data_IF_948004495459
#
_entry.id   IF_948004495459
#
_cell.length_a   1.000
_cell.length_b   1.000
_cell.length_c   1.000
_cell.angle_alpha   90.00
_cell.angle_beta   90.00
_cell.angle_gamma   90.00
#
_symmetry.space_group_name_H-M   'P 1'
#
loop_
_entity.id
_entity.type
_entity.pdbx_description
1 polymer ?
#
# COMPACT_ATOMS: atom_id res chain seq x y z
N UNK A 1 -48.24 30.43 72.48
CA UNK A 1 -48.67 30.26 71.38
C UNK A 1 -48.21 31.00 70.28
N UNK A 2 -47.10 30.76 70.03
CA UNK A 2 -46.58 31.74 68.58
C UNK A 2 -46.18 30.91 67.51
N UNK A 3 -46.47 31.18 66.66
CA UNK A 3 -45.99 30.43 65.18
C UNK A 3 -45.31 30.98 64.14
N UNK A 4 -44.26 31.17 64.33
CA UNK A 4 -43.15 31.70 63.19
C UNK A 4 -43.04 31.42 61.54
N UNK A 5 -43.55 32.15 60.99
CA UNK A 5 -43.58 31.94 59.58
C UNK A 5 -42.36 32.19 59.04
N UNK A 6 -41.23 31.20 58.28
CA UNK A 6 -40.60 31.14 57.56
C UNK A 6 -40.70 31.65 56.07
N UNK A 7 -40.19 32.61 55.96
CA UNK A 7 -40.04 33.49 54.40
C UNK A 7 -38.99 32.13 53.12
N UNK A 8 -38.80 31.61 53.11
CA UNK A 8 -38.47 30.76 52.09
C UNK A 8 -37.90 31.72 50.91
N UNK A 9 -37.10 32.62 50.62
CA UNK A 9 -36.68 33.46 49.37
C UNK A 9 -35.86 32.44 48.10
N UNK A 10 -36.55 32.12 47.38
CA UNK A 10 -36.27 31.37 46.06
C UNK A 10 -35.53 32.13 44.92
N UNK A 11 -33.88 32.07 44.70
CA UNK A 11 -33.23 33.16 43.75
C UNK A 11 -33.12 31.73 42.93
N UNK A 12 -33.69 32.37 41.59
CA UNK A 12 -33.91 32.17 40.26
C UNK A 12 -32.29 32.77 39.56
N UNK A 13 -31.08 31.62 39.40
CA UNK A 13 -30.01 32.03 38.86
C UNK A 13 -30.93 31.56 37.02
N UNK A 14 -30.65 32.47 36.41
CA UNK A 14 -30.68 32.66 35.19
C UNK A 14 -29.27 32.43 34.38
N UNK A 15 -29.59 30.94 33.99
CA UNK A 15 -27.68 30.46 33.11
C UNK A 15 -28.26 31.46 31.92
N UNK A 16 -27.63 32.00 31.52
CA UNK A 16 -27.75 32.83 30.44
C UNK A 16 -26.82 31.33 29.07
N UNK A 17 -27.27 30.48 28.38
CA UNK A 17 -26.64 30.15 27.42
C UNK A 17 -25.68 30.90 26.20
N UNK A 18 -24.70 31.15 26.31
CA UNK A 18 -23.84 31.46 25.26
C UNK A 18 -24.04 30.55 24.31
N UNK A 19 -24.72 30.40 23.31
CA UNK A 19 -24.30 29.98 22.00
C UNK A 19 -23.17 31.13 21.41
N UNK A 20 -22.01 30.11 21.34
CA UNK A 20 -20.94 30.22 20.56
C UNK A 20 -21.58 29.89 18.99
N UNK A 21 -21.59 30.88 18.14
CA UNK A 21 -21.83 30.60 16.59
C UNK A 21 -20.47 30.44 16.22
N UNK A 22 -20.09 29.30 16.06
CA UNK A 22 -18.88 28.90 15.22
C UNK A 22 -19.41 29.57 13.40
N UNK A 23 -18.48 30.90 13.16
CA UNK A 23 -18.34 31.06 11.64
C UNK A 23 -17.44 30.09 11.36
N UNK A 24 -18.25 29.39 9.80
CA UNK A 24 -17.52 28.74 9.16
C UNK A 24 -16.40 29.72 8.83
N UNK A 25 -15.13 29.51 8.44
CA UNK A 25 -14.13 29.91 8.30
C UNK A 25 -14.59 30.23 6.54
N UNK A 26 -14.61 31.13 5.84
CA UNK A 26 -14.62 30.82 4.39
C UNK A 26 -13.05 30.62 4.18
N UNK A 27 -13.04 29.59 3.12
CA UNK A 27 -11.69 28.94 2.34
C UNK A 27 -11.37 30.28 1.70
N UNK A 28 -9.98 30.41 1.88
CA UNK A 28 -9.31 31.57 0.89
C UNK A 28 -8.55 30.87 -0.18
N UNK A 29 -8.54 31.72 -1.34
CA UNK A 29 -7.55 31.26 -2.54
C UNK A 29 -6.40 31.83 -2.08
N UNK A 30 -4.90 31.10 -2.23
CA UNK A 30 -3.95 31.80 -2.71
C UNK A 30 -3.80 31.48 -3.96
N UNK A 31 -2.46 32.25 -4.83
CA UNK A 31 -1.56 31.45 -5.88
C UNK A 31 -0.29 31.71 -5.54
N UNK A 32 0.26 30.73 -6.61
CA UNK A 32 1.60 30.35 -6.71
C UNK A 32 2.04 30.48 -8.46
N UNK A 33 3.25 31.33 -8.51
CA UNK A 33 3.73 31.30 -10.24
C UNK A 33 5.07 31.67 -9.80
N UNK A 34 5.84 31.30 -10.78
CA UNK A 34 7.55 30.85 -11.07
C UNK A 34 8.39 32.56 -10.39
N UNK A 35 7.10 33.60 -10.95
CA UNK A 35 7.51 35.08 -11.40
C UNK A 35 7.47 35.46 -9.93
N UNK A 36 6.65 35.33 -9.02
CA UNK A 36 5.73 35.59 -7.48
C UNK A 36 5.15 37.15 -8.01
N UNK A 37 4.50 36.97 -9.42
CA UNK A 37 3.87 37.89 -9.87
C UNK A 37 2.31 38.73 -9.66
N UNK A 38 1.67 39.36 -9.68
CA UNK A 38 0.38 39.29 -9.39
C UNK A 38 -0.42 39.06 -8.03
N UNK A 39 0.40 39.53 -7.18
CA UNK A 39 0.08 39.31 -5.76
C UNK A 39 0.42 37.54 -5.51
N UNK A 40 0.82 36.68 -6.72
CA UNK A 40 1.09 35.04 -5.98
C UNK A 40 2.53 35.07 -5.34
N UNK A 41 2.65 34.30 -4.59
CA UNK A 41 3.96 33.68 -4.30
C UNK A 41 5.22 32.67 -4.92
N UNK A 42 5.83 33.30 -4.91
CA UNK A 42 6.79 32.86 -6.01
C UNK A 42 7.24 31.09 -5.61
N UNK A 43 6.82 30.79 -4.34
CA UNK A 43 7.10 29.12 -4.03
C UNK A 43 5.72 28.63 -3.04
N UNK A 44 6.01 27.67 -4.04
CA UNK A 44 4.54 26.89 -2.92
C UNK A 44 4.63 26.52 -1.47
N UNK A 45 5.88 26.74 -1.03
CA UNK A 45 6.06 26.47 0.45
C UNK A 45 5.55 27.49 1.16
N UNK A 46 5.86 29.10 0.31
CA UNK A 46 5.42 29.75 1.23
C UNK A 46 3.96 30.45 0.88
N UNK A 47 3.18 29.90 0.22
CA UNK A 47 2.09 29.73 0.39
C UNK A 47 1.51 28.87 1.26
N UNK A 48 2.27 27.44 1.25
CA UNK A 48 1.26 27.19 2.37
C UNK A 48 1.55 27.37 4.18
N UNK A 49 2.70 27.58 3.91
CA UNK A 49 3.26 28.96 5.38
C UNK A 49 1.89 29.96 5.40
N UNK A 50 1.64 30.66 4.68
CA UNK A 50 0.66 31.39 4.96
C UNK A 50 -1.18 31.15 4.35
N UNK A 51 -0.95 29.93 4.21
CA UNK A 51 -2.56 29.25 4.27
C UNK A 51 -3.12 29.31 5.55
N UNK A 52 -3.96 29.47 5.76
CA UNK A 52 -4.91 28.62 6.56
C UNK A 52 -5.83 27.71 6.39
N UNK A 53 -5.80 26.82 7.82
CA UNK A 53 -6.94 25.27 7.16
C UNK A 53 -7.68 25.85 6.09
N UNK A 54 -8.23 24.70 5.84
CA UNK A 54 -9.42 24.71 4.25
C UNK A 54 -8.88 25.58 3.36
N UNK A 55 -7.47 26.08 3.37
CA UNK A 55 -7.69 26.94 2.12
C UNK A 55 -7.41 26.11 0.94
N UNK A 56 -7.65 27.01 -0.13
CA UNK A 56 -6.95 26.54 -1.97
C UNK A 56 -5.28 27.47 -2.25
N UNK A 57 -4.43 26.34 -2.42
CA UNK A 57 -3.70 26.80 -2.98
C UNK A 57 -3.56 27.06 -4.56
N UNK A 58 -3.52 27.69 -5.70
CA UNK A 58 -3.38 27.18 -7.17
C UNK A 58 -2.11 27.67 -7.32
N UNK A 59 -1.83 26.38 -7.61
CA UNK A 59 0.08 26.69 -8.60
C UNK A 59 -0.30 26.74 -10.21
N UNK A 60 0.28 27.96 -10.79
CA UNK A 60 0.47 27.79 -11.86
C UNK A 60 1.61 26.96 -12.74
N UNK A 61 1.40 26.92 -13.64
CA UNK A 61 2.33 25.97 -14.73
C UNK A 61 3.48 26.86 -14.35
N UNK A 62 4.77 25.72 -14.49
CA UNK A 62 6.16 26.11 -14.25
C UNK A 62 7.12 25.00 -13.06
N UNK A 63 7.85 24.82 -13.13
CA UNK A 63 9.04 24.08 -12.67
C UNK A 63 9.16 25.07 -11.07
N UNK A 64 9.12 24.01 -9.84
CA UNK A 64 9.28 24.81 -8.71
C UNK A 64 10.37 23.45 -7.66
N UNK A 65 11.32 24.08 -7.32
CA UNK A 65 12.67 23.45 -7.00
C UNK A 65 12.47 23.36 -5.69
N UNK A 66 11.24 22.52 -4.74
CA UNK A 66 10.96 22.33 -3.31
C UNK A 66 10.81 21.09 -2.82
N UNK A 67 10.96 21.04 -1.81
CA UNK A 67 10.54 19.72 -0.42
C UNK A 67 9.14 20.72 0.25
N UNK A 68 8.04 20.01 -0.19
CA UNK A 68 7.11 20.73 0.12
C UNK A 68 6.04 20.36 1.42
N UNK A 69 6.52 20.69 2.44
CA UNK A 69 5.77 20.40 3.55
C UNK A 69 4.52 20.91 4.15
N UNK A 70 3.57 20.08 4.17
CA UNK A 70 1.81 20.78 4.83
C UNK A 70 1.78 19.90 5.95
N UNK A 71 1.64 20.59 6.83
CA UNK A 71 0.86 20.02 8.34
C UNK A 71 -0.04 20.95 8.42
N UNK A 72 -0.92 21.60 7.66
CA UNK A 72 -2.06 21.60 7.80
C UNK A 72 -3.78 21.29 6.50
N UNK A 73 -4.39 20.85 6.99
CA UNK A 73 -5.96 20.64 6.22
C UNK A 73 -5.71 22.16 5.22
N UNK A 74 -5.29 21.94 3.84
CA UNK A 74 -5.50 22.51 2.57
C UNK A 74 -5.71 21.75 1.05
N UNK A 75 -5.84 22.37 0.39
CA UNK A 75 -5.80 21.60 -0.94
C UNK A 75 -4.81 22.58 -1.88
N UNK A 76 -4.11 21.99 -2.28
CA UNK A 76 -2.71 21.99 -3.45
C UNK A 76 -3.06 21.57 -4.80
N UNK A 77 -3.18 22.43 -5.77
CA UNK A 77 -3.99 22.15 -7.03
C UNK A 77 -2.94 22.96 -8.00
N UNK A 78 -2.34 21.98 -8.71
CA UNK A 78 -1.26 22.17 -9.86
C UNK A 78 -2.34 22.75 -11.17
N UNK A 79 -1.52 22.98 -12.18
CA UNK A 79 -2.15 23.34 -13.54
C UNK A 79 -2.39 22.59 -14.07
N UNK A 80 -2.38 21.08 -14.07
CA UNK A 80 -1.86 19.88 -14.79
C UNK A 80 -0.51 19.08 -14.36
N UNK A 81 -1.18 17.42 -14.13
CA UNK A 81 0.86 16.52 -14.75
C UNK A 81 1.29 17.30 -15.81
N UNK A 82 2.32 17.38 -15.96
CA UNK A 82 3.16 17.65 -16.36
C UNK A 82 3.19 19.41 -16.78
N UNK A 83 2.64 20.43 -16.38
CA UNK A 83 2.65 21.79 -16.05
C UNK A 83 2.76 22.47 -14.66
N UNK A 84 2.58 21.91 -13.79
CA UNK A 84 3.03 22.50 -12.59
C UNK A 84 3.75 21.30 -11.91
N UNK A 85 4.87 21.40 -11.64
CA UNK A 85 6.22 20.89 -11.54
C UNK A 85 7.20 20.80 -10.47
N UNK A 86 7.12 20.13 -9.36
CA UNK A 86 7.78 19.71 -8.21
C UNK A 86 8.93 19.14 -8.34
N UNK A 87 10.19 19.94 -8.79
CA UNK A 87 11.41 19.04 -8.76
C UNK A 87 12.00 18.81 -7.44
N UNK A 88 12.41 17.56 -6.60
CA UNK A 88 12.62 17.80 -5.55
C UNK A 88 14.67 17.17 -5.65
N UNK A 89 15.16 17.39 -6.71
CA UNK A 89 16.12 16.75 -7.05
C UNK A 89 17.51 17.77 -5.82
N UNK A 90 18.14 16.46 -5.10
CA UNK A 90 18.71 16.64 -4.03
C UNK A 90 18.27 16.88 -2.42
N UNK A 91 16.79 17.10 -3.00
CA UNK A 91 15.82 17.11 -1.73
C UNK A 91 15.59 15.80 -1.34
N UNK A 92 14.83 15.90 0.21
CA UNK A 92 14.68 14.75 0.67
C UNK A 92 13.36 13.57 -0.04
N UNK A 93 11.98 15.15 0.03
CA UNK A 93 10.86 14.44 -0.51
C UNK A 93 10.32 15.52 -1.70
N UNK A 94 9.42 15.14 -2.23
CA UNK A 94 9.11 15.90 -3.65
C UNK A 94 7.52 16.58 -2.76
N UNK A 95 7.12 15.85 -1.62
CA UNK A 95 5.50 16.44 -1.18
C UNK A 95 5.57 15.71 0.14
N UNK A 96 5.25 16.16 1.59
CA UNK A 96 5.18 15.59 2.93
C UNK A 96 3.89 16.32 3.73
N UNK A 97 2.98 14.93 3.74
CA UNK A 97 2.08 15.50 4.44
C UNK A 97 2.45 15.18 5.87
N UNK A 98 2.49 16.27 6.64
CA UNK A 98 3.66 15.99 8.04
C UNK A 98 2.19 15.69 8.92
N UNK A 99 1.88 14.68 9.46
CA UNK A 99 1.02 14.17 11.27
C UNK A 99 1.66 14.35 12.02
N UNK A 100 2.70 14.03 11.75
CA UNK A 100 3.83 13.09 12.79
C UNK A 100 3.95 14.77 13.85
N UNK A 101 4.68 15.24 12.85
CA UNK A 101 4.75 16.79 13.73
C UNK A 101 3.48 17.58 13.74
N UNK A 102 2.25 17.38 13.55
CA UNK A 102 1.29 18.33 13.54
C UNK A 102 -0.03 17.26 13.39
N UNK A 103 -0.17 16.38 14.80
CA UNK A 103 -1.24 15.53 15.47
C UNK A 103 -2.63 15.92 14.74
N UNK A 104 -3.15 14.67 14.03
CA UNK A 104 -4.87 15.41 13.95
C UNK A 104 -5.01 15.91 12.27
N UNK A 105 -3.76 16.08 11.49
CA UNK A 105 -4.12 16.18 10.36
C UNK A 105 -4.38 15.69 9.40
N UNK A 106 -5.50 16.04 8.66
CA UNK A 106 -6.40 15.69 7.75
C UNK A 106 -6.87 16.83 6.52
N UNK A 107 -7.56 15.66 5.79
CA UNK A 107 -8.34 16.07 4.42
C UNK A 107 -7.48 17.01 3.85
N UNK A 108 -6.19 16.58 3.25
CA UNK A 108 -5.29 17.55 2.64
C UNK A 108 -5.49 16.67 1.12
N UNK A 109 -5.69 17.83 0.43
CA UNK A 109 -5.87 17.56 -1.46
C UNK A 109 -4.48 17.78 -2.02
N UNK A 110 -3.68 16.66 -2.80
CA UNK A 110 -2.94 16.58 -3.93
C UNK A 110 -3.44 16.93 -4.99
N UNK A 111 -3.46 17.53 -6.17
CA UNK A 111 -4.02 17.27 -7.68
C UNK A 111 -2.82 18.00 -8.55
N UNK A 112 -3.17 17.54 -9.61
CA UNK A 112 -2.59 18.62 -10.85
C UNK A 112 -0.94 18.63 -11.32
N UNK A 113 0.07 17.79 -10.12
CA UNK A 113 1.32 18.31 -10.09
C UNK A 113 2.20 16.71 -11.27
N UNK A 114 3.43 17.14 -11.91
CA UNK A 114 4.21 16.33 -11.47
C UNK A 114 5.56 16.23 -10.40
N UNK A 115 5.81 15.38 -9.84
CA UNK A 115 6.46 15.26 -8.57
C UNK A 115 7.86 14.43 -8.80
N UNK A 116 8.49 14.93 -9.00
CA UNK A 116 10.14 14.44 -9.60
C UNK A 116 11.65 14.17 -8.70
N UNK A 117 12.16 13.60 -8.84
CA UNK A 117 13.66 13.48 -8.60
C UNK A 117 13.96 13.79 -7.17
N UNK A 118 13.22 13.55 -6.31
CA UNK A 118 13.47 13.21 -4.72
C UNK A 118 14.55 12.11 -4.33
N UNK A 119 14.84 12.01 -3.61
CA UNK A 119 16.38 11.07 -2.66
C UNK A 119 15.02 10.41 -2.48
N UNK A 120 14.58 10.38 -1.79
CA UNK A 120 13.53 9.41 -0.77
C UNK A 120 11.76 9.38 -2.02
N UNK A 121 10.84 9.90 -0.82
CA UNK A 121 9.47 9.48 -1.35
C UNK A 121 9.35 10.86 -2.19
N UNK A 122 8.78 10.45 -3.69
CA UNK A 122 8.18 11.49 -4.66
C UNK A 122 6.76 12.54 -3.71
N UNK A 123 5.85 11.65 -2.70
CA UNK A 123 4.61 11.92 -2.08
C UNK A 123 4.89 10.73 -0.91
N UNK A 124 4.97 11.42 0.61
CA UNK A 124 5.05 10.93 1.55
C UNK A 124 3.71 11.47 2.54
N UNK A 125 2.60 10.74 2.64
CA UNK A 125 1.24 10.94 3.32
C UNK A 125 1.72 10.11 4.63
N UNK A 126 2.38 11.17 6.03
CA UNK A 126 2.78 10.61 7.06
C UNK A 126 1.84 11.24 8.60
N UNK A 127 0.72 10.07 9.49
CA UNK A 127 0.21 10.11 9.86
C UNK A 127 -0.89 11.15 9.89
N UNK A 128 -1.58 11.18 8.79
CA UNK A 128 -2.55 11.67 8.18
C UNK A 128 -3.73 11.13 7.61
N UNK A 129 -4.60 11.58 7.87
CA UNK A 129 -6.06 11.44 7.79
C UNK A 129 -6.68 11.63 6.71
N UNK A 130 -7.93 10.83 5.72
CA UNK A 130 -8.73 11.60 4.60
C UNK A 130 -7.94 12.40 3.90
N UNK A 131 -6.73 11.53 3.61
CA UNK A 131 -5.56 12.47 2.51
C UNK A 131 -6.55 11.95 1.26
N UNK A 132 -6.56 12.97 0.07
CA UNK A 132 -6.51 12.85 -1.64
C UNK A 132 -5.65 12.89 -2.52
N UNK A 133 -4.70 11.95 -3.08
CA UNK A 133 -3.89 12.39 -3.86
C UNK A 133 -3.95 11.28 -5.01
N UNK A 134 -4.90 12.80 -6.24
CA UNK A 134 -5.57 12.64 -7.22
C UNK A 134 -4.90 13.05 -8.48
N UNK A 135 -4.92 12.31 -9.77
CA UNK A 135 -4.29 12.87 -11.29
C UNK A 135 -2.91 13.69 -10.98
N UNK A 136 -2.06 13.14 -10.48
CA UNK A 136 -0.68 13.52 -10.49
C UNK A 136 0.04 12.68 -11.57
N UNK A 137 1.31 13.08 -11.67
CA UNK A 137 2.49 12.09 -12.19
C UNK A 137 3.96 12.43 -11.08
N UNK A 138 4.04 10.65 -10.67
CA UNK A 138 5.41 10.66 -9.95
C UNK A 138 6.15 10.08 -10.50
N UNK A 139 7.61 10.55 -10.72
CA UNK A 139 8.38 9.85 -11.70
C UNK A 139 9.97 10.48 -11.28
N UNK A 140 10.70 8.85 -11.22
CA UNK A 140 11.70 9.48 -11.12
C UNK A 140 12.66 9.64 -9.40
N UNK A 141 11.26 9.36 -8.11
CA UNK A 141 11.69 9.58 -7.26
C UNK A 141 12.86 8.23 -6.44
N UNK A 142 12.71 8.30 -5.66
CA UNK A 142 13.91 7.26 -4.74
C UNK A 142 15.25 7.32 -5.95
N UNK A 143 16.11 8.26 -5.88
CA UNK A 143 17.42 8.69 -6.53
C UNK A 143 18.63 8.25 -6.05
N UNK A 144 18.24 8.13 -4.57
CA UNK A 144 19.66 6.80 -4.00
C UNK A 144 19.50 5.41 -4.52
N UNK A 145 17.97 4.87 -4.91
CA UNK A 145 18.36 3.87 -5.30
C UNK A 145 18.28 2.68 -4.09
N UNK A 146 17.50 1.55 -4.35
CA UNK A 146 17.42 0.37 -3.28
C UNK A 146 18.56 0.06 -3.11
N UNK A 147 19.53 -0.44 -2.40
CA UNK A 147 20.89 -0.98 -1.55
C UNK A 147 20.79 -2.35 -0.79
N UNK A 148 20.35 -3.10 -1.46
CA UNK A 148 19.60 -4.26 -0.74
C UNK A 148 21.37 -4.97 -0.77
N UNK A 149 21.65 -6.08 0.77
CA UNK A 149 22.25 -6.78 1.04
C UNK A 149 23.22 -5.76 1.98
N UNK A 150 24.92 -5.40 1.51
CA UNK A 150 25.92 -4.89 2.41
C UNK A 150 26.17 -3.78 2.08
N UNK A 151 25.12 -2.84 1.43
CA UNK A 151 24.97 -1.60 0.81
C UNK A 151 25.21 -0.78 1.81
N UNK A 152 25.45 0.88 1.73
CA UNK A 152 25.20 1.44 2.65
C UNK A 152 24.05 1.71 3.19
N UNK A 153 23.22 2.10 4.58
CA UNK A 153 22.01 2.23 4.96
C UNK A 153 21.33 3.51 3.87
N UNK A 154 20.37 3.81 3.93
CA UNK A 154 19.70 4.68 2.73
C UNK A 154 20.10 6.54 4.02
N UNK A 155 21.18 7.06 3.62
CA UNK A 155 21.99 7.65 4.59
C UNK A 155 21.25 9.03 4.41
N UNK A 156 20.50 9.17 5.52
CA UNK A 156 19.64 10.83 5.49
C UNK A 156 17.75 10.02 5.73
N UNK A 157 17.93 9.44 5.34
CA UNK A 157 16.87 8.71 5.66
C UNK A 157 15.89 8.93 7.06
N UNK A 158 14.96 9.37 7.27
CA UNK A 158 13.90 9.99 8.57
C UNK A 158 13.82 8.99 9.55
N UNK A 159 14.31 8.69 10.70
CA UNK A 159 13.82 7.92 11.65
C UNK A 159 12.67 7.31 12.32
N UNK A 160 11.95 7.73 11.27
CA UNK A 160 10.42 7.03 11.33
C UNK A 160 10.10 5.92 10.41
N UNK A 161 10.82 6.34 9.28
CA UNK A 161 11.06 5.02 8.38
C UNK A 161 11.86 3.91 8.72
N UNK A 162 11.41 2.75 8.72
CA UNK A 162 11.72 1.74 9.22
C UNK A 162 12.34 0.42 8.20
N UNK A 163 11.87 0.71 6.74
CA UNK A 163 11.54 -0.10 6.12
C UNK A 163 12.86 -1.05 5.89
N UNK A 164 13.11 -2.23 5.13
CA UNK A 164 13.56 -3.33 4.95
C UNK A 164 15.20 -2.75 4.45
N UNK A 165 16.16 -3.65 5.28
CA UNK A 165 17.05 -2.56 4.74
C UNK A 165 17.66 -2.12 3.26
N UNK A 166 17.79 -1.32 2.93
CA UNK A 166 18.16 -1.04 1.68
C UNK A 166 16.74 -0.59 0.85
N UNK A 167 15.88 -0.73 1.56
CA UNK A 167 14.58 -0.05 0.62
C UNK A 167 14.71 1.36 1.36
N UNK A 168 15.22 2.48 -0.04
CA UNK A 168 14.85 3.99 0.77
C UNK A 168 13.92 4.69 0.31
N UNK A 169 12.67 4.63 -0.39
CA UNK A 169 11.45 5.43 -0.57
C UNK A 169 11.36 5.03 -1.65
N UNK A 170 10.07 5.89 -2.70
CA UNK A 170 9.77 5.47 -3.55
C UNK A 170 8.87 6.62 -4.13
N UNK A 171 7.63 5.63 -5.22
CA UNK A 171 6.75 6.96 -5.55
C UNK A 171 6.23 7.46 -4.75
N UNK A 172 5.20 7.00 -4.42
CA UNK A 172 4.37 7.22 -3.39
C UNK A 172 4.24 6.61 -1.61
N UNK A 173 4.26 6.77 -0.78
CA UNK A 173 4.00 6.22 0.86
C UNK A 173 3.22 6.90 1.32
N UNK A 174 2.15 6.27 1.71
CA UNK A 174 1.24 6.33 2.78
C UNK A 174 1.24 5.13 4.51
N UNK A 175 2.50 5.65 5.09
CA UNK A 175 2.87 5.82 6.31
C UNK A 175 2.28 5.58 7.78
N UNK A 176 1.43 4.85 8.41
CA UNK A 176 0.67 5.57 9.31
C UNK A 176 -0.67 6.44 9.37
N UNK A 177 -1.23 6.25 7.52
CA UNK A 177 -2.05 6.92 7.02
C UNK A 177 -3.73 6.07 7.17
N UNK A 178 -4.66 6.83 7.15
CA UNK A 178 -5.96 6.28 7.42
C UNK A 178 -7.06 6.87 6.77
N UNK A 179 -7.89 6.54 6.05
CA UNK A 179 -9.06 6.78 5.23
C UNK A 179 -8.31 7.49 3.80
N UNK A 180 -7.32 7.16 3.29
CA UNK A 180 -6.67 8.05 2.87
C UNK A 180 -7.00 7.62 0.75
N UNK A 181 -7.66 8.36 0.06
CA UNK A 181 -8.16 8.24 -1.52
C UNK A 181 -6.74 8.30 -1.98
N UNK A 182 -6.42 7.47 -2.90
CA UNK A 182 -4.97 7.41 -4.36
C UNK A 182 -5.28 7.00 -5.42
N UNK A 183 -5.54 8.06 -6.36
CA UNK A 183 -6.80 7.64 -7.46
C UNK A 183 -6.04 8.73 -8.83
N UNK A 184 -5.79 7.25 -9.89
CA UNK A 184 -5.68 7.90 -11.48
C UNK A 184 -4.33 8.94 -11.96
N UNK A 185 -3.50 8.77 -10.18
CA UNK A 185 -2.09 9.07 -10.94
C UNK A 185 -1.40 8.13 -11.78
N UNK A 186 -0.11 8.65 -12.49
CA UNK A 186 0.90 7.87 -13.06
C UNK A 186 2.07 7.77 -11.89
N UNK A 187 2.42 6.43 -11.68
CA UNK A 187 3.75 6.26 -11.27
C UNK A 187 4.83 5.78 -11.91
N UNK A 188 5.80 6.13 -12.33
CA UNK A 188 6.84 5.71 -12.94
C UNK A 188 8.21 5.85 -12.84
N UNK A 189 9.25 4.89 -13.09
CA UNK A 189 11.06 5.18 -12.76
C UNK A 189 11.16 6.07 -11.54
N UNK A 190 10.49 5.29 -10.72
CA UNK A 190 10.48 5.79 -8.85
C UNK A 190 11.34 4.08 -8.79
N UNK A 191 11.93 3.76 -7.17
CA UNK A 191 12.91 2.59 -7.26
C UNK A 191 10.93 1.71 -7.31
N UNK A 192 10.28 1.64 -5.89
CA UNK A 192 9.14 1.24 -6.33
C UNK A 192 7.76 2.20 -6.77
N UNK A 193 6.46 1.37 -6.68
CA UNK A 193 5.44 2.39 -6.89
C UNK A 193 4.48 3.09 -5.80
N UNK A 194 3.77 2.30 -4.77
CA UNK A 194 3.41 3.05 -4.29
C UNK A 194 3.27 1.41 -2.59
N UNK A 195 3.87 2.18 -1.63
CA UNK A 195 3.68 1.59 -0.57
C UNK A 195 2.90 1.87 0.84
N UNK A 196 2.25 1.11 1.30
CA UNK A 196 1.25 1.17 2.29
C UNK A 196 2.24 0.58 3.93
N UNK A 197 2.68 1.38 4.60
CA UNK A 197 3.24 0.66 5.89
C UNK A 197 2.77 1.37 7.04
N UNK A 198 3.10 0.48 8.60
CA UNK A 198 2.56 0.93 9.31
C UNK A 198 3.83 1.82 10.77
N UNK A 199 4.78 1.51 10.33
CA UNK A 199 6.14 1.98 11.08
C UNK A 199 6.06 3.15 11.94
N UNK A 200 4.94 4.41 12.10
CA UNK A 200 4.49 5.01 12.82
C UNK A 200 3.09 5.31 13.58
N UNK A 201 2.04 4.38 12.79
CA UNK A 201 0.99 4.56 13.15
C UNK A 201 0.49 2.99 12.79
N UNK A 202 -1.12 3.04 12.65
CA UNK A 202 -1.94 1.94 11.69
C UNK A 202 -1.88 2.38 10.52
N UNK A 203 -2.24 1.80 9.18
CA UNK A 203 -2.22 2.16 8.26
C UNK A 203 -3.38 1.08 7.62
N UNK A 204 -4.64 1.73 7.48
CA UNK A 204 -5.94 1.36 7.07
C UNK A 204 -7.10 1.98 6.39
N UNK A 205 -8.04 1.64 5.31
CA UNK A 205 -9.00 1.69 5.46
C UNK A 205 -8.87 3.11 4.02
N UNK A 206 -7.76 2.80 3.43
CA UNK A 206 -6.94 3.20 2.34
C UNK A 206 -8.04 2.56 1.00
N UNK A 207 -7.85 3.79 -0.05
CA UNK A 207 -8.27 3.25 -1.32
C UNK A 207 -7.67 3.51 -2.28
N UNK A 208 -6.52 2.59 -3.11
CA UNK A 208 -5.80 2.80 -3.88
C UNK A 208 -6.70 2.60 -5.35
N UNK A 209 -6.81 3.50 -5.92
CA UNK A 209 -8.13 3.09 -7.74
C UNK A 209 -8.01 3.95 -8.29
N UNK A 210 -7.58 2.89 -9.67
CA UNK A 210 -7.53 3.49 -11.37
C UNK A 210 -6.40 4.05 -11.82
N UNK A 211 -5.16 4.38 -10.60
CA UNK A 211 -3.76 4.36 -10.84
C UNK A 211 -3.11 3.57 -11.81
N UNK A 212 -1.93 4.10 -12.66
CA UNK A 212 -1.24 3.60 -13.54
C UNK A 212 0.41 3.52 -12.80
N UNK A 213 0.66 2.41 -12.26
CA UNK A 213 1.92 1.79 -12.11
C UNK A 213 2.48 1.34 -12.59
N UNK A 214 3.75 1.79 -13.04
CA UNK A 214 4.55 0.93 -14.25
C UNK A 214 5.77 1.24 -14.53
N UNK A 215 6.90 0.08 -14.54
CA UNK A 215 8.00 0.95 -14.96
C UNK A 215 9.13 1.16 -13.75
N UNK A 216 8.80 0.68 -12.55
CA UNK A 216 8.99 0.80 -11.30
C UNK A 216 10.26 -0.49 -11.18
N UNK A 217 11.68 -0.04 -11.58
CA UNK A 217 12.10 -0.98 -12.07
C UNK A 217 13.08 -2.28 -10.88
N UNK A 218 12.85 -1.34 -9.53
CA UNK A 218 13.77 -2.23 -8.71
C UNK A 218 13.06 -2.98 -7.26
N UNK A 219 11.99 -2.21 -7.52
CA UNK A 219 10.87 -3.22 -6.47
C UNK A 219 9.14 -3.12 -6.71
N UNK A 220 8.34 -3.87 -6.01
CA UNK A 220 6.73 -3.68 -6.19
C UNK A 220 6.44 -2.88 -6.94
N UNK A 221 5.15 -2.97 -7.45
CA UNK A 221 3.91 -2.18 -8.08
C UNK A 221 3.46 -1.35 -6.79
N UNK A 222 2.77 -2.38 -6.18
CA UNK A 222 1.82 -1.80 -4.61
C UNK A 222 2.07 -2.89 -3.74
N UNK A 223 2.80 -2.32 -2.68
CA UNK A 223 2.76 -2.64 -1.63
C UNK A 223 2.08 -2.53 -0.69
N UNK A 224 1.79 -3.43 0.43
CA UNK A 224 0.57 -3.85 1.45
C UNK A 224 1.65 -4.10 2.67
N UNK A 225 2.95 -3.37 3.52
CA UNK A 225 3.71 -4.02 4.64
C UNK A 225 3.77 -3.56 5.73
N UNK A 226 3.49 -4.67 6.81
CA UNK A 226 3.23 -4.49 8.36
C UNK A 226 4.86 -4.00 8.45
N UNK A 227 5.73 -3.16 9.02
CA UNK A 227 6.88 -3.31 10.04
C UNK A 227 6.72 -2.31 11.35
N UNK A 228 7.81 -3.15 11.97
CA UNK A 228 8.61 -2.64 13.41
C UNK A 228 7.70 -1.38 13.36
N UNK A 229 7.73 -0.92 14.89
CA UNK A 229 7.20 0.31 15.22
C UNK A 229 8.28 1.49 15.01
N UNK A 230 8.52 2.02 14.72
CA UNK A 230 9.57 3.17 14.68
C UNK A 230 10.14 3.18 16.50
N UNK A 231 11.87 2.94 16.08
CA UNK A 231 12.64 2.80 17.77
C UNK A 231 12.70 1.65 18.24
N UNK A 232 11.83 0.76 17.59
CA UNK A 232 11.57 -0.80 18.06
C UNK A 232 13.10 -1.45 17.39
N UNK A 233 13.55 -2.11 18.51
CA UNK A 233 15.21 -2.80 18.01
C UNK A 233 14.67 -4.49 18.32
N UNK A 234 16.04 -4.79 18.22
CA UNK A 234 15.91 -6.72 18.48
C UNK A 234 16.51 -6.56 19.97
N UNK A 235 16.24 -7.57 21.14
CA UNK A 235 15.30 -8.59 20.66
C UNK A 235 14.11 -8.20 21.41
N UNK A 236 13.31 -7.03 20.88
CA UNK A 236 12.19 -6.40 21.68
C UNK A 236 11.22 -6.37 20.61
N UNK A 237 10.59 -7.65 20.46
CA UNK A 237 9.09 -7.72 19.26
C UNK A 237 8.04 -7.01 19.42
N UNK A 238 7.88 -5.64 20.02
CA UNK A 238 6.97 -5.39 19.89
C UNK A 238 6.09 -5.05 19.32
N UNK A 239 4.47 -5.69 19.12
CA UNK A 239 3.93 -5.54 18.33
C UNK A 239 3.62 -4.44 17.01
N UNK A 240 3.18 -4.51 15.90
CA UNK A 240 3.20 -3.94 14.70
C UNK A 240 1.74 -3.25 15.33
N UNK A 241 1.96 -1.84 14.30
CA UNK A 241 0.21 -1.12 14.96
C UNK A 241 -0.66 -2.02 13.16
N UNK A 242 -0.06 -2.65 12.24
CA UNK A 242 -1.27 -2.90 11.38
C UNK A 242 -1.33 -2.51 10.23
N UNK A 243 -0.97 -3.25 8.94
CA UNK A 243 -1.83 -2.53 7.88
C UNK A 243 -2.95 -3.50 7.31
N UNK A 244 -4.39 -3.10 7.55
CA UNK A 244 -5.13 -3.87 7.53
C UNK A 244 -6.42 -2.76 6.78
N UNK A 245 -7.72 -3.67 6.27
CA UNK A 245 -9.23 -2.95 5.76
C UNK A 245 -8.39 -2.15 4.30
N UNK A 246 -7.69 -2.20 3.43
CA UNK A 246 -7.03 -1.41 2.69
C UNK A 246 -7.58 -1.85 1.57
N UNK A 247 -7.86 -1.49 0.16
CA UNK A 247 -8.68 -1.69 -1.17
C UNK A 247 -7.25 -1.38 -2.42
N UNK A 248 -7.06 -2.35 -2.83
CA UNK A 248 -6.50 -1.51 -4.13
C UNK A 248 -6.98 -1.98 -5.25
N UNK A 249 -7.66 -1.15 -6.00
CA UNK A 249 -8.85 -1.16 -7.09
C UNK A 249 -8.67 -0.63 -8.07
N UNK A 250 -8.60 -1.73 -9.51
CA UNK A 250 -9.08 -0.88 -10.68
C UNK A 250 -7.24 -0.86 -11.19
N UNK A 251 -6.39 -0.61 -10.41
CA UNK A 251 -5.19 -0.45 -11.07
C UNK A 251 -4.56 -1.28 -12.42
N UNK A 252 -3.58 -0.53 -12.96
CA UNK A 252 -2.93 -0.97 -13.91
C UNK A 252 -1.62 -0.88 -13.40
N UNK A 253 -0.99 -2.43 -13.24
CA UNK A 253 0.52 -2.22 -12.26
C UNK A 253 1.31 -3.37 -13.37
N UNK A 254 2.77 -2.83 -13.71
CA UNK A 254 3.16 -3.23 -14.90
C UNK A 254 4.67 -3.15 -14.75
N UNK A 255 5.20 -4.17 -14.94
CA UNK A 255 6.91 -4.06 -15.52
C UNK A 255 7.35 -3.42 -13.77
N UNK A 256 6.94 -3.68 -13.38
CA UNK A 256 7.78 -3.39 -11.64
C UNK A 256 8.49 -4.56 -11.27
N UNK A 257 9.65 -3.80 -10.93
CA UNK A 257 10.21 -4.84 -9.62
C UNK A 257 11.23 -5.89 -10.85
N UNK A 258 11.16 -5.23 -12.20
CA UNK A 258 12.38 -6.32 -13.27
C UNK A 258 13.53 -6.06 -12.86
N UNK A 259 14.43 -5.38 -12.19
CA UNK A 259 15.98 -5.48 -12.34
C UNK A 259 16.06 -5.80 -10.52
N UNK A 260 15.54 -5.83 -9.60
CA UNK A 260 16.11 -6.35 -8.40
C UNK A 260 15.10 -7.75 -8.42
N UNK A 261 13.18 -7.83 -8.11
CA UNK A 261 12.85 -8.53 -7.87
C UNK A 261 11.44 -7.10 -7.13
N UNK A 262 10.10 -7.67 -7.65
CA UNK A 262 9.15 -7.07 -7.28
C UNK A 262 8.16 -7.76 -7.92
N UNK A 263 6.92 -7.47 -7.11
CA UNK A 263 5.72 -8.27 -7.23
C UNK A 263 5.00 -7.23 -8.04
N UNK A 264 3.42 -7.35 -9.20
CA UNK A 264 2.68 -6.51 -8.68
C UNK A 264 1.87 -5.91 -7.78
N UNK A 265 1.25 -6.95 -6.87
CA UNK A 265 1.02 -6.46 -5.24
C UNK A 265 1.28 -7.26 -4.64
N UNK A 266 2.07 -6.41 -3.42
CA UNK A 266 2.23 -7.87 -2.48
C UNK A 266 1.88 -7.57 -1.11
N UNK A 267 1.88 -8.16 -0.63
CA UNK A 267 1.18 -7.83 0.82
C UNK A 267 2.06 -8.89 2.04
N UNK A 268 3.13 -8.06 2.73
CA UNK A 268 4.07 -8.44 3.84
C UNK A 268 4.11 -7.99 4.97
N UNK A 269 4.64 -9.06 5.99
CA UNK A 269 4.99 -8.79 7.14
C UNK A 269 6.65 -8.60 7.40
N UNK A 270 7.02 -7.68 7.78
CA UNK A 270 8.33 -7.64 7.90
C UNK A 270 8.74 -7.42 9.37
N UNK A 271 9.85 -7.78 9.86
CA UNK A 271 10.66 -7.45 10.76
C UNK A 271 10.07 -8.53 11.96
N UNK A 272 10.79 -8.23 13.23
CA UNK A 272 10.96 -9.21 14.24
C UNK A 272 9.31 -9.15 15.66
N UNK A 273 8.66 -8.25 15.37
CA UNK A 273 7.49 -8.23 15.76
C UNK A 273 6.77 -8.68 15.16
N UNK A 274 5.35 -9.26 16.25
CA UNK A 274 4.33 -9.80 15.19
C UNK A 274 3.60 -8.97 14.11
N UNK A 275 3.43 -8.66 12.72
CA UNK A 275 2.72 -8.05 12.26
C UNK A 275 1.69 -8.05 12.16
N UNK A 276 1.15 -7.23 11.41
CA UNK A 276 -0.15 -7.48 10.67
C UNK A 276 -0.64 -7.10 9.34
N UNK A 277 -0.76 -7.69 8.16
CA UNK A 277 -1.20 -7.35 7.06
C UNK A 277 -2.68 -8.50 6.64
N UNK A 278 -3.69 -7.72 7.06
CA UNK A 278 -4.62 -8.25 7.27
C UNK A 278 -5.83 -7.50 6.41
N UNK A 279 -6.49 -8.82 6.23
CA UNK A 279 -8.09 -7.72 5.88
C UNK A 279 -8.31 -7.42 4.59
N UNK A 280 -7.42 -7.01 3.95
CA UNK A 280 -6.73 -5.66 2.69
C UNK A 280 -7.71 -7.12 1.39
N UNK A 281 -7.67 -5.92 0.25
CA UNK A 281 -8.74 -6.58 -0.92
C UNK A 281 -7.78 -6.40 -2.16
N UNK A 282 -7.07 -6.95 -2.77
CA UNK A 282 -6.85 -6.93 -4.36
C UNK A 282 -7.82 -6.75 -5.45
N UNK A 283 -8.54 -5.71 -5.66
CA UNK A 283 -9.49 -6.12 -7.05
C UNK A 283 -9.51 -6.03 -7.88
N UNK A 284 -9.99 -6.38 -9.03
CA UNK A 284 -9.86 -5.69 -10.06
C UNK A 284 -8.90 -5.35 -11.02
N UNK A 285 -7.54 -5.57 -10.97
CA UNK A 285 -6.60 -5.11 -11.36
C UNK A 285 -5.60 -5.57 -12.40
N UNK A 286 -4.83 -5.31 -13.02
CA UNK A 286 -4.15 -5.71 -14.07
C UNK A 286 -2.69 -5.95 -14.08
N UNK A 287 -2.12 -7.06 -13.36
CA UNK A 287 -0.85 -7.24 -12.87
C UNK A 287 0.18 -7.89 -13.53
N UNK A 288 0.70 -7.30 -14.33
CA UNK A 288 1.25 -7.78 -15.78
C UNK A 288 2.40 -7.36 -15.89
N UNK A 289 3.37 -8.58 -16.33
CA UNK A 289 4.91 -8.58 -16.98
C UNK A 289 5.86 -8.12 -15.89
N UNK A 290 5.68 -8.11 -14.34
CA UNK A 290 6.35 -7.65 -13.30
C UNK A 290 7.68 -9.11 -12.61
N UNK A 291 8.38 -8.11 -12.05
CA UNK A 291 9.76 -9.14 -11.58
C UNK A 291 9.52 -10.21 -11.18
N UNK A 292 8.30 -10.61 -9.89
CA UNK A 292 7.65 -11.57 -9.22
C UNK A 292 6.62 -11.93 -9.35
N UNK A 293 5.98 -12.51 -8.85
CA UNK A 293 4.79 -12.68 -8.74
C UNK A 293 3.76 -11.51 -8.99
N UNK A 294 2.43 -12.04 -9.75
CA UNK A 294 1.56 -10.94 -9.78
C UNK A 294 1.01 -10.39 -8.94
N UNK A 295 0.98 -11.50 -7.53
CA UNK A 295 0.37 -10.96 -6.21
C UNK A 295 1.29 -11.80 -5.47
N UNK A 296 1.91 -11.22 -4.40
CA UNK A 296 2.97 -12.18 -3.34
C UNK A 296 2.48 -11.93 -2.18
N UNK A 297 2.30 -12.63 -0.92
CA UNK A 297 1.51 -12.26 -0.01
C UNK A 297 2.72 -13.71 1.55
N UNK A 298 3.50 -12.93 1.76
CA UNK A 298 4.60 -13.43 2.67
C UNK A 298 5.13 -13.02 3.90
N UNK A 299 5.72 -13.56 4.69
CA UNK A 299 6.27 -12.61 5.77
C UNK A 299 7.71 -13.73 5.84
N UNK A 300 8.62 -12.26 6.37
CA UNK A 300 10.23 -12.61 6.22
C UNK A 300 10.78 -12.86 7.38
N UNK A 301 10.16 -12.84 8.94
CA UNK A 301 10.61 -13.25 9.90
C UNK A 301 9.40 -13.74 10.91
N UNK A 302 9.32 -15.21 11.04
CA UNK A 302 8.33 -15.36 12.32
C UNK A 302 9.26 -16.70 12.91
N UNK A 303 7.73 -17.48 13.31
CA UNK A 303 8.01 -18.39 14.83
C UNK A 303 9.62 -19.40 14.60
N UNK A 304 9.67 -19.85 13.06
CA UNK A 304 11.15 -20.89 12.66
C UNK A 304 12.32 -19.68 13.39
N UNK A 305 12.40 -18.41 13.29
CA UNK A 305 13.70 -17.62 14.07
C UNK A 305 13.34 -17.07 15.62
N UNK A 306 12.35 -17.74 16.08
CA UNK A 306 11.88 -17.44 17.16
C UNK A 306 11.32 -15.64 17.77
N UNK A 307 10.69 -15.72 16.34
CA UNK A 307 9.61 -14.35 16.22
C UNK A 307 8.35 -14.84 16.81
N UNK A 308 7.30 -13.88 17.04
CA UNK A 308 6.09 -14.47 17.22
C UNK A 308 5.86 -14.37 15.98
N UNK A 309 4.00 -15.36 15.79
CA UNK A 309 3.65 -15.69 14.35
C UNK A 309 2.80 -14.09 13.72
N UNK A 310 3.00 -13.80 12.86
CA UNK A 310 2.30 -13.12 12.14
C UNK A 310 0.84 -12.81 11.65
N UNK A 311 -0.47 -12.01 11.57
CA UNK A 311 -1.42 -11.92 11.17
C UNK A 311 -1.54 -11.60 9.98
N UNK A 312 -1.53 -12.60 8.84
CA UNK A 312 -1.70 -12.14 7.46
C UNK A 312 -3.08 -12.80 6.87
N UNK A 313 -4.17 -12.73 7.36
CA UNK A 313 -5.66 -13.58 7.25
C UNK A 313 -6.58 -12.60 6.71
N UNK A 314 -7.30 -13.48 6.50
CA UNK A 314 -8.58 -12.35 5.54
C UNK A 314 -8.31 -11.77 4.28
N UNK A 315 -6.94 -11.62 3.73
CA UNK A 315 -6.75 -11.05 2.64
C UNK A 315 -7.29 -11.34 1.33
N UNK A 316 -7.78 -11.02 0.60
CA UNK A 316 -8.63 -11.42 -0.84
C UNK A 316 -8.18 -10.98 -2.14
N UNK A 317 -8.26 -11.83 -3.15
CA UNK A 317 -7.54 -11.35 -4.41
C UNK A 317 -8.91 -11.85 -5.24
N UNK A 318 -9.65 -10.88 -5.65
CA UNK A 318 -11.14 -10.77 -6.74
C UNK A 318 -10.90 -10.28 -7.76
N UNK A 319 -10.86 -10.89 -8.70
CA UNK A 319 -11.17 -10.44 -10.23
C UNK A 319 -10.09 -9.98 -10.96
N UNK A 320 -9.02 -9.92 -10.44
CA UNK A 320 -7.94 -9.31 -11.01
C UNK A 320 -7.10 -10.27 -12.64
N UNK A 321 -6.94 -9.70 -13.42
CA UNK A 321 -6.22 -9.81 -14.60
C UNK A 321 -4.51 -10.18 -14.11
N UNK A 322 -4.26 -11.26 -14.14
CA UNK A 322 -3.21 -11.70 -13.74
C UNK A 322 -1.89 -12.54 -15.06
N UNK A 323 -0.83 -11.75 -15.78
CA UNK A 323 -0.41 -12.49 -16.57
C UNK A 323 0.87 -11.98 -16.92
N UNK A 324 1.89 -13.41 -17.08
CA UNK A 324 3.41 -13.09 -17.90
C UNK A 324 4.44 -12.70 -16.75
N UNK A 325 4.50 -12.95 -15.19
CA UNK A 325 5.06 -12.13 -13.76
C UNK A 325 5.96 -13.43 -13.85
N UNK A 326 7.09 -12.84 -13.20
CA UNK A 326 8.16 -13.54 -12.69
C UNK A 326 8.11 -14.85 -12.00
N UNK A 327 9.13 -15.85 -11.84
CA UNK A 327 8.60 -16.75 -10.48
C UNK A 327 9.48 -15.82 -9.10
N UNK A 328 8.60 -16.14 -8.24
CA UNK A 328 9.38 -15.51 -6.95
C UNK A 328 10.60 -15.95 -6.33
N UNK A 329 11.58 -14.93 -6.41
CA UNK A 329 12.83 -15.59 -6.13
C UNK A 329 13.55 -14.96 -4.54
N UNK A 330 12.36 -13.95 -3.81
CA UNK A 330 12.50 -13.89 -2.13
C UNK A 330 12.66 -14.92 -1.66
N UNK A 331 11.73 -14.98 -0.44
CA UNK A 331 11.58 -15.73 0.39
C UNK A 331 11.15 -17.01 0.70
N UNK A 332 10.73 -17.22 -0.46
CA UNK A 332 10.03 -19.17 -0.55
C UNK A 332 10.05 -19.21 -2.51
N UNK A 333 11.00 -19.38 -2.84
CA UNK A 333 11.11 -19.29 -4.32
C UNK A 333 10.21 -20.26 -5.17
N UNK A 334 9.91 -19.85 -6.00
CA UNK A 334 9.16 -20.74 -6.80
C UNK A 334 9.36 -21.31 -7.97
N UNK A 335 9.33 -22.24 -8.59
CA UNK A 335 10.31 -23.08 -9.69
C UNK A 335 10.13 -22.14 -11.09
N UNK A 336 9.28 -21.31 -11.51
CA UNK A 336 9.09 -20.30 -12.40
C UNK A 336 7.87 -19.68 -12.38
N UNK A 337 7.18 -18.79 -13.44
CA UNK A 337 6.75 -17.66 -13.56
C UNK A 337 5.62 -17.96 -12.99
N UNK A 338 4.89 -16.96 -12.13
CA UNK A 338 3.76 -17.11 -11.01
C UNK A 338 3.12 -16.43 -11.00
N UNK A 339 1.52 -16.39 -10.78
CA UNK A 339 0.41 -16.10 -11.00
C UNK A 339 0.11 -15.24 -9.73
N UNK A 340 -0.05 -16.03 -8.27
CA UNK A 340 -0.01 -15.82 -7.03
C UNK A 340 0.49 -16.75 -6.51
N UNK A 341 1.61 -15.72 -5.16
CA UNK A 341 2.19 -16.97 -4.46
C UNK A 341 1.85 -16.37 -3.18
N UNK A 342 1.30 -17.89 -2.09
CA UNK A 342 0.69 -17.32 -1.00
C UNK A 342 1.62 -18.30 -0.22
N UNK A 343 2.77 -17.73 0.68
CA UNK A 343 3.72 -18.29 1.49
C UNK A 343 3.92 -17.50 2.89
N UNK A 344 4.12 -18.66 4.05
CA UNK A 344 4.69 -17.98 5.16
C UNK A 344 6.03 -17.73 5.56
N UNK A 345 6.95 -17.35 3.87
CA UNK A 345 7.90 -17.07 4.22
C UNK A 345 9.41 -18.62 4.79
N UNK A 346 10.27 -18.49 4.66
CA UNK A 346 11.03 -19.23 5.40
C UNK A 346 10.46 -19.32 7.26
N UNK A 347 9.98 -18.29 7.61
CA UNK A 347 9.89 -17.75 8.88
C UNK A 347 8.25 -18.89 9.62
N UNK A 348 7.46 -19.38 8.59
CA UNK A 348 6.34 -20.40 9.04
C UNK A 348 5.50 -19.84 9.85
N UNK A 349 5.38 -18.47 9.69
CA UNK A 349 3.93 -17.78 9.98
C UNK A 349 2.18 -18.57 9.11
N UNK A 350 1.50 -18.56 9.95
CA UNK A 350 0.33 -19.31 9.43
C UNK A 350 -0.58 -18.01 8.72
N UNK A 351 -1.15 -18.68 7.73
CA UNK A 351 -1.65 -17.97 6.73
C UNK A 351 -3.10 -18.58 6.36
N UNK A 352 -4.26 -18.19 6.75
CA UNK A 352 -5.53 -18.62 7.25
C UNK A 352 -6.78 -16.80 6.62
N UNK A 353 -7.58 -18.26 5.61
CA UNK A 353 -8.97 -16.65 5.61
C UNK A 353 -8.57 -16.54 4.22
N UNK A 354 -7.11 -16.50 3.47
CA UNK A 354 -7.27 -15.82 2.05
C UNK A 354 -8.00 -16.72 1.07
N UNK A 355 -8.91 -15.84 0.41
CA UNK A 355 -9.73 -15.76 -0.68
C UNK A 355 -9.12 -15.42 -2.00
N UNK A 356 -8.77 -16.24 -3.12
CA UNK A 356 -8.96 -16.22 -4.13
C UNK A 356 -9.99 -16.85 -5.39
N UNK A 357 -10.45 -15.24 -5.60
CA UNK A 357 -11.79 -15.86 -6.90
C UNK A 357 -12.11 -14.70 -7.44
N UNK A 358 -12.79 -15.54 -9.10
CA UNK A 358 -13.07 -15.08 -10.34
C UNK A 358 -11.48 -14.08 -11.34
N UNK A 359 -10.46 -14.49 -10.75
CA UNK A 359 -9.21 -14.19 -11.07
C UNK A 359 -9.19 -14.78 -12.30
N UNK A 360 -8.91 -13.88 -13.54
CA UNK A 360 -8.27 -14.40 -14.77
C UNK A 360 -6.69 -14.68 -14.60
N UNK A 361 -5.82 -16.01 -14.89
CA UNK A 361 -4.61 -15.88 -14.77
C UNK A 361 -3.86 -16.83 -15.80
N UNK A 362 -3.06 -16.08 -16.43
CA UNK A 362 -2.80 -16.68 -17.78
C UNK A 362 -0.98 -16.16 -18.01
N UNK A 363 -0.37 -16.99 -19.05
CA UNK A 363 0.93 -17.05 -19.06
C UNK A 363 1.88 -17.00 -18.40
N UNK A 364 1.48 -17.64 -16.95
CA UNK A 364 2.49 -18.28 -16.04
C UNK A 364 2.56 -19.89 -16.49
N UNK A 365 4.01 -19.87 -15.20
CA UNK A 365 4.44 -21.48 -15.57
C UNK A 365 3.33 -22.42 -14.08
N UNK A 366 2.83 -21.84 -13.22
CA UNK A 366 1.86 -21.76 -12.25
C UNK A 366 1.38 -20.59 -12.03
N UNK A 367 0.06 -21.03 -12.11
CA UNK A 367 -1.56 -20.05 -11.65
C UNK A 367 -1.40 -19.28 -10.09
N UNK A 368 -1.84 -20.71 -9.48
CA UNK A 368 -1.40 -20.27 -8.10
C UNK A 368 -0.20 -21.04 -7.03
N UNK A 369 0.41 -20.80 -7.02
CA UNK A 369 1.07 -21.04 -5.49
C UNK A 369 0.96 -21.42 -4.44
N UNK A 370 1.06 -22.00 -3.06
CA UNK A 370 0.73 -21.71 -2.21
C UNK A 370 1.70 -22.70 -1.03
N UNK A 371 2.30 -22.25 -0.55
CA UNK A 371 3.42 -22.81 0.27
C UNK A 371 2.61 -22.78 1.84
N UNK A 372 3.18 -23.50 2.37
CA UNK A 372 1.94 -23.50 4.03
C UNK A 372 2.91 -23.25 5.45
N UNK A 373 2.69 -23.30 6.17
CA UNK A 373 1.00 -23.28 6.85
C UNK A 373 0.28 -22.41 6.58
N UNK A 374 -1.06 -22.87 5.48
CA UNK A 374 -1.90 -21.84 4.70
C UNK A 374 -2.93 -22.60 4.57
N UNK A 375 -4.28 -21.70 4.70
CA UNK A 375 -5.57 -22.46 4.53
C UNK A 375 -6.24 -21.52 3.36
N UNK A 376 -6.28 -21.53 2.03
CA UNK A 376 -6.52 -20.60 1.51
C UNK A 376 -8.13 -21.64 0.19
N UNK A 377 -9.09 -20.32 0.19
CA UNK A 377 -10.64 -20.65 -0.58
C UNK A 377 -10.06 -19.72 -2.02
N UNK A 378 -9.23 -20.87 -3.05
CA UNK A 378 -9.08 -20.00 -4.30
C UNK A 378 -10.05 -21.10 -5.52
N UNK A 379 -11.35 -20.46 -5.48
CA UNK A 379 -12.84 -20.88 -6.58
C UNK A 379 -12.53 -19.36 -7.32
N UNK A 380 -13.94 -20.24 -8.71
CA UNK A 380 -14.28 -19.41 -9.46
C UNK A 380 -12.78 -18.82 -10.47
N UNK A 381 -12.07 -18.96 -10.60
CA UNK A 381 -10.57 -18.41 -11.29
C UNK A 381 -11.18 -19.51 -12.53
N UNK A 382 -10.20 -18.81 -13.80
CA UNK A 382 -9.81 -19.44 -14.79
C UNK A 382 -8.59 -19.08 -15.04
N UNK A 383 -8.05 -20.40 -15.06
CA UNK A 383 -6.54 -21.08 -14.56
C UNK A 383 -6.01 -21.22 -16.02
N UNK A 384 -5.58 -20.43 -16.98
CA UNK A 384 -5.21 -20.15 -18.41
C UNK A 384 -3.39 -20.46 -18.99
N UNK A 385 -2.68 -20.13 -17.62
CA UNK A 385 -1.38 -20.26 -18.30
C UNK A 385 -0.74 -21.30 -17.43
N UNK A 386 -0.64 -21.96 -17.26
CA UNK A 386 0.15 -22.78 -16.46
C UNK A 386 0.10 -24.47 -17.32
N UNK A 387 1.25 -24.84 -16.56
CA UNK A 387 1.60 -26.36 -16.54
C UNK A 387 0.87 -26.54 -15.39
N UNK A 388 0.77 -26.25 -14.47
CA UNK A 388 0.08 -25.92 -13.21
C UNK A 388 -0.76 -25.08 -12.98
N UNK A 389 -1.96 -25.11 -12.65
CA UNK A 389 -2.96 -24.27 -12.20
C UNK A 389 -2.70 -23.93 -10.68
N UNK A 390 -2.53 -24.56 -9.94
CA UNK A 390 -2.34 -24.66 -8.43
C UNK A 390 -1.22 -25.38 -7.75
N UNK A 391 -0.58 -25.37 -7.18
CA UNK A 391 0.20 -25.82 -6.53
C UNK A 391 0.31 -26.01 -4.64
N UNK A 392 0.92 -27.00 -3.90
CA UNK A 392 0.75 -27.04 -2.80
C UNK A 392 2.34 -27.37 -2.72
N UNK A 393 3.33 -26.10 -2.44
CA UNK A 393 4.53 -26.13 -2.83
C UNK A 393 5.45 -26.56 -1.31
N UNK A 394 5.33 -27.71 -0.60
CA UNK A 394 6.27 -27.59 1.29
C UNK A 394 7.71 -27.78 0.74
N UNK A 395 8.31 -27.07 -0.16
CA UNK A 395 9.81 -26.51 -0.44
C UNK A 395 10.45 -26.11 0.42
N UNK A 396 10.28 -25.98 1.24
CA UNK A 396 11.22 -25.12 2.87
C UNK A 396 10.99 -25.70 3.95
N UNK A 397 9.83 -26.09 4.36
CA UNK A 397 9.28 -26.43 5.19
C UNK A 397 8.25 -27.81 5.59
N UNK A 398 9.29 -28.77 5.31
CA UNK A 398 8.76 -30.38 5.76
C UNK A 398 7.59 -30.40 6.84
N UNK A 399 7.06 -29.70 7.74
CA UNK A 399 6.80 -29.85 9.05
C UNK A 399 5.62 -28.74 8.35
N UNK A 400 5.21 -28.00 7.42
CA UNK A 400 4.37 -27.13 7.02
C UNK A 400 3.39 -27.74 6.15
N UNK A 401 3.49 -28.57 5.71
CA UNK A 401 2.75 -29.44 4.65
C UNK A 401 1.02 -29.88 5.19
N UNK A 402 0.52 -29.05 6.02
CA UNK A 402 -0.42 -28.92 6.85
C UNK A 402 -2.07 -28.59 6.07
N UNK A 403 -1.52 -27.27 5.65
CA UNK A 403 -2.13 -26.39 4.94
C UNK A 403 -3.39 -27.27 3.99
N UNK A 404 -4.14 -26.76 3.46
CA UNK A 404 -5.93 -26.95 3.00
C UNK A 404 -5.73 -26.09 1.63
N UNK A 405 -5.31 -26.07 0.34
CA UNK A 405 -6.41 -25.45 -0.66
C UNK A 405 -7.59 -26.35 -1.21
N UNK A 406 -8.47 -25.37 -1.07
CA UNK A 406 -10.08 -25.67 -1.63
C UNK A 406 -9.74 -24.66 -2.68
N UNK A 407 -9.46 -25.34 -4.16
CA UNK A 407 -9.51 -25.08 -5.22
C UNK A 407 -10.54 -26.24 -6.49
N UNK A 408 -11.77 -25.96 -5.20
CA UNK A 408 -13.20 -26.19 -6.05
C UNK A 408 -13.55 -25.50 -7.47
N UNK A 409 -14.44 -25.48 -7.96
CA UNK A 409 -15.06 -24.59 -8.95
C UNK A 409 -14.17 -23.62 -9.72
N UNK A 410 -12.89 -23.83 -10.14
CA UNK A 410 -12.39 -23.51 -11.02
C UNK A 410 -12.23 -23.80 -12.51
N UNK A 411 -12.07 -23.33 -13.21
CA UNK A 411 -11.99 -23.46 -14.95
C UNK A 411 -10.33 -23.81 -14.91
N UNK A 412 -9.94 -25.08 -15.15
CA UNK A 412 -8.97 -25.30 -15.84
C UNK A 412 -8.17 -25.15 -17.09
N UNK A 413 -8.19 -24.33 -17.60
CA UNK A 413 -7.89 -24.10 -19.70
C UNK A 413 -8.74 -25.23 -20.21
N UNK A 414 -9.52 -26.06 -19.70
CA UNK A 414 -10.63 -27.47 -20.04
C UNK A 414 -11.51 -27.59 -19.57
N UNK A 415 -12.57 -27.96 -20.08
CA UNK A 415 -13.98 -28.72 -19.99
C UNK A 415 -13.89 -29.36 -19.41
N UNK A 416 -12.62 -30.79 -19.10
CA UNK A 416 -12.53 -32.00 -18.58
C UNK A 416 -11.95 -31.91 -17.33
N UNK A 417 -11.29 -31.17 -16.97
CA UNK A 417 -10.74 -30.35 -15.34
C UNK A 417 -9.19 -30.79 -15.68
N UNK A 418 -8.86 -30.69 -14.00
CA UNK A 418 -7.31 -30.70 -13.82
C UNK A 418 -6.60 -31.78 -14.16
N UNK A 419 -5.60 -32.29 -14.43
CA UNK A 419 -4.69 -33.13 -14.68
C UNK A 419 -4.99 -34.28 -15.59
N UNK A 420 -5.81 -33.63 -16.81
CA UNK A 420 -5.98 -33.99 -17.88
C UNK A 420 -5.50 -32.97 -19.08
N UNK A 421 -5.19 -34.21 -20.73
CA UNK A 421 -4.70 -33.94 -21.64
C UNK A 421 -5.46 -32.50 -21.77
N UNK A 422 -4.23 -31.17 -22.52
CA UNK A 422 -4.15 -29.82 -22.16
C UNK A 422 -5.22 -28.91 -21.12
N UNK A 423 -5.29 -29.61 -19.98
CA UNK A 423 -5.61 -28.98 -19.14
C UNK A 423 -4.30 -28.37 -17.92
N UNK A 424 -4.75 -27.66 -16.87
CA UNK A 424 -3.95 -27.09 -15.91
C UNK A 424 -3.50 -28.58 -15.05
N UNK A 425 -2.80 -28.29 -14.50
CA UNK A 425 -2.74 -29.79 -13.21
C UNK A 425 -2.84 -29.10 -12.10
N UNK A 426 -2.86 -29.99 -11.15
CA UNK A 426 -2.45 -30.03 -9.32
C UNK A 426 -1.53 -29.82 -9.34
N UNK A 427 -0.41 -29.82 -8.39
CA UNK A 427 1.24 -30.22 -8.12
C UNK A 427 0.96 -30.21 -6.48
N UNK A 428 1.50 -31.56 -5.67
CA UNK A 428 1.41 -31.46 -4.31
C UNK A 428 0.35 -32.40 -3.97
N UNK A 429 0.07 -31.96 -2.16
CA UNK A 429 -0.80 -32.75 -1.78
C UNK A 429 -2.14 -31.83 -1.00
N UNK A 430 -3.10 -32.27 -0.44
CA UNK A 430 -3.72 -31.32 0.02
C UNK A 430 -4.80 -30.09 -0.69
N UNK A 431 -4.91 -30.52 -1.84
CA UNK A 431 -5.91 -30.08 -2.64
C UNK A 431 -6.70 -30.04 -3.04
N UNK A 432 -8.12 -29.92 -2.71
CA UNK A 432 -9.44 -29.92 -3.12
C UNK A 432 -9.50 -29.15 -4.35
N UNK A 433 -10.19 -30.11 -5.41
CA UNK A 433 -10.64 -29.60 -7.14
C UNK A 433 -11.56 -30.05 -7.41
N UNK A 434 -12.66 -30.72 -6.69
CA UNK A 434 -13.80 -31.11 -7.67
C UNK A 434 -14.95 -30.78 -6.54
N UNK A 435 -15.69 -29.67 -6.78
CA UNK A 435 -16.29 -29.94 -8.60
C UNK A 435 -15.28 -28.84 -9.17
N UNK A 436 -15.26 -28.75 -10.56
CA UNK A 436 -15.00 -28.06 -11.46
C UNK A 436 -15.74 -27.17 -12.67
N UNK A 437 -15.82 -25.99 -13.31
CA UNK A 437 -16.00 -25.71 -14.01
C UNK A 437 -15.69 -25.82 -15.43
N UNK A 438 -16.97 -26.49 -16.43
CA UNK A 438 -16.54 -27.29 -17.55
C UNK A 438 -16.64 -25.65 -18.54
N UNK A 439 -15.92 -24.49 -18.07
CA UNK A 439 -16.18 -23.21 -19.11
C UNK A 439 -15.54 -21.77 -17.92
N UNK A 440 -15.20 -21.06 -18.71
CA UNK A 440 -14.83 -19.86 -18.06
C UNK A 440 -15.70 -19.04 -17.14
N UNK A 441 -15.68 -18.47 -15.95
CA UNK A 441 -16.40 -17.83 -15.41
C UNK A 441 -16.76 -16.86 -15.86
#
# INVERSE_FOLDING_TARGET
>A
MHRSISCRLVMICFAGSLTAFSTAAVANTLCVNPAGSHSCYAKIQLAVNAAAANDVINVAAGTYTEDVVIGKSLSLIGAGAHQSVINAANLANGILLDGLNNPGLHNVTITGFTVENALYEGVLVLNTSGATITANSIVNNDTIGPVFGSGPACNGQPAYETDESGDCGGGLHLLGAVHTTVSGNVLTGNADGILISDDSAESRDNLLIGNVVTDNPAECGIVLASHPPMGSVPPNFAPHYGVDHNTVAENIVSKNGVTVGGAGAGLFSDGEGPGRTSDNIIIRNQLTGNGIPGVALHTHVGPAFGAPADNMSGNQIIGNFIAGNGPDTDDTATPGPTGININSGGGGSPVFGTVITGNVIRDEQIDIAVNTPAEVDAHLNDLYGGAIGVANVCALDSAACTGLINATENFWGCSTGPNTKGCAKTSGSAILFTPWLVKPN
#
